data_IF_541895777841
#
_entry.id   IF_541895777841
#
_cell.length_a   1.000
_cell.length_b   1.000
_cell.length_c   1.000
_cell.angle_alpha   90.00
_cell.angle_beta   90.00
_cell.angle_gamma   90.00
#
_symmetry.space_group_name_H-M   'P 1'
#
loop_
_entity.id
_entity.type
_entity.pdbx_description
1 polymer ?
#
# COMPACT_ATOMS: atom_id res chain seq x y z
N UNK A 1 13.44 30.70 9.98
CA UNK A 1 14.53 30.17 9.77
C UNK A 1 14.22 29.39 8.69
N UNK A 2 14.48 29.44 7.18
CA UNK A 2 14.73 28.52 6.43
C UNK A 2 16.11 27.87 6.94
N UNK A 3 16.09 26.24 6.63
CA UNK A 3 17.68 25.31 6.98
C UNK A 3 18.80 25.90 5.89
N UNK A 4 19.82 25.83 6.57
CA UNK A 4 21.04 25.44 5.95
C UNK A 4 20.95 25.09 4.61
N UNK A 5 20.34 24.24 4.37
CA UNK A 5 20.70 22.97 3.22
C UNK A 5 19.10 22.68 2.27
N UNK A 6 19.17 22.19 1.01
CA UNK A 6 17.94 21.95 0.50
C UNK A 6 17.11 20.57 1.21
N UNK A 7 17.70 19.91 2.20
CA UNK A 7 17.17 18.61 2.11
C UNK A 7 16.30 19.17 3.39
N UNK A 8 17.19 20.36 4.32
CA UNK A 8 16.42 20.98 5.53
C UNK A 8 14.78 21.65 5.14
N UNK A 9 15.71 22.69 3.93
CA UNK A 9 14.74 23.60 3.28
C UNK A 9 13.49 22.76 2.70
N UNK A 10 13.38 21.23 2.30
CA UNK A 10 12.35 20.34 1.66
C UNK A 10 11.64 19.95 2.81
N UNK A 11 12.04 19.24 3.62
CA UNK A 11 11.34 18.73 5.09
C UNK A 11 10.47 20.29 5.75
N UNK A 12 10.77 21.06 5.49
CA UNK A 12 10.22 22.36 6.41
C UNK A 12 8.93 22.61 5.51
N UNK A 13 9.05 22.59 4.54
CA UNK A 13 7.89 22.53 3.32
C UNK A 13 7.15 21.70 3.21
N UNK A 14 7.72 20.49 3.40
CA UNK A 14 6.63 19.27 3.42
C UNK A 14 6.00 19.02 4.89
N UNK A 15 6.31 19.38 5.65
CA UNK A 15 5.42 19.25 6.90
C UNK A 15 4.66 19.91 7.17
N UNK A 16 4.81 21.37 6.21
CA UNK A 16 3.86 22.66 6.07
C UNK A 16 2.67 22.43 4.90
N UNK A 17 2.71 21.60 4.26
CA UNK A 17 1.73 20.98 3.21
C UNK A 17 0.41 20.55 3.41
N UNK A 18 -0.45 20.62 2.74
CA UNK A 18 -1.87 19.95 3.33
C UNK A 18 -1.63 18.69 1.92
N UNK A 19 -1.40 17.63 2.18
CA UNK A 19 -1.51 16.88 1.54
C UNK A 19 -1.40 15.51 2.24
N UNK A 20 -2.14 14.39 1.12
CA UNK A 20 -2.81 12.99 1.93
C UNK A 20 -1.31 12.21 2.62
N UNK A 21 -1.55 11.48 3.63
CA UNK A 21 -0.62 11.06 4.21
C UNK A 21 0.69 9.87 3.55
N UNK A 22 -0.10 8.98 2.48
CA UNK A 22 0.29 8.09 1.39
C UNK A 22 1.06 9.28 0.37
N UNK A 23 1.19 10.43 0.22
CA UNK A 23 2.03 11.50 -0.73
C UNK A 23 2.98 11.79 0.18
N UNK A 24 3.04 12.41 1.10
CA UNK A 24 3.53 12.42 2.60
C UNK A 24 4.60 11.47 2.67
N UNK A 25 4.53 10.16 3.10
CA UNK A 25 5.34 9.43 2.75
C UNK A 25 6.13 9.09 1.59
N UNK A 26 5.81 9.29 0.56
CA UNK A 26 6.10 9.14 -0.76
C UNK A 26 7.46 10.21 -0.51
N UNK A 27 7.13 11.41 -0.52
CA UNK A 27 7.83 12.89 -0.90
C UNK A 27 8.97 12.71 0.02
N UNK A 28 8.25 12.31 1.47
CA UNK A 28 9.77 12.37 2.59
C UNK A 28 11.39 11.21 2.04
N UNK A 29 10.51 10.29 1.08
CA UNK A 29 11.35 8.76 0.68
C UNK A 29 11.57 9.40 -0.27
N UNK A 30 11.25 10.47 -0.98
CA UNK A 30 12.32 11.33 -2.22
C UNK A 30 13.18 12.17 -1.38
N UNK A 31 12.85 12.78 -0.67
CA UNK A 31 14.07 13.78 0.20
C UNK A 31 15.06 12.87 0.73
N UNK A 32 14.88 12.05 1.14
CA UNK A 32 15.70 10.79 1.82
C UNK A 32 16.39 10.25 1.01
N UNK A 33 16.00 10.01 -0.47
CA UNK A 33 16.77 9.29 -1.05
C UNK A 33 17.78 10.04 -2.02
N UNK A 34 17.81 11.71 -1.99
CA UNK A 34 18.46 12.41 -2.67
C UNK A 34 19.22 12.94 -1.84
N UNK A 35 20.70 13.10 -2.18
CA UNK A 35 21.71 14.19 -1.80
C UNK A 35 21.44 15.31 -1.28
N UNK A 36 20.22 15.94 -1.15
CA UNK A 36 19.67 17.40 -1.07
C UNK A 36 20.62 17.66 0.33
N UNK A 37 21.54 17.48 0.99
CA UNK A 37 22.16 18.22 1.90
C UNK A 37 23.63 18.65 0.85
N UNK A 38 23.70 17.99 -0.09
CA UNK A 38 25.08 18.76 -0.80
C UNK A 38 24.66 20.25 -1.08
N UNK A 39 23.49 21.09 -1.26
CA UNK A 39 23.17 21.91 -1.92
C UNK A 39 22.72 22.64 -1.12
N UNK A 40 22.82 23.96 -1.42
CA UNK A 40 22.34 25.19 -0.61
C UNK A 40 21.07 26.08 -0.82
N UNK A 41 20.15 26.27 -0.15
CA UNK A 41 19.29 27.21 -1.09
C UNK A 41 19.59 28.55 -1.08
N UNK A 42 19.12 29.54 -2.45
CA UNK A 42 18.00 28.88 -3.13
C UNK A 42 19.12 28.45 -4.49
N UNK A 43 18.30 26.91 -4.82
CA UNK A 43 18.36 26.11 -5.69
C UNK A 43 18.87 26.37 -6.64
N UNK A 44 19.81 25.78 -7.41
CA UNK A 44 20.45 25.38 -8.64
C UNK A 44 19.38 25.31 -9.89
N UNK A 45 18.75 25.35 -10.18
CA UNK A 45 17.67 24.35 -11.22
C UNK A 45 18.19 23.10 -11.97
N UNK A 46 19.68 23.41 -12.73
CA UNK A 46 20.46 22.64 -13.65
C UNK A 46 21.39 21.36 -12.83
N UNK A 47 21.92 22.12 -11.51
CA UNK A 47 22.35 20.84 -11.07
C UNK A 47 21.28 20.05 -10.33
N UNK A 48 20.16 20.85 -10.23
CA UNK A 48 19.00 20.01 -9.10
C UNK A 48 18.79 18.47 -10.37
N UNK A 49 18.48 19.20 -11.46
CA UNK A 49 18.10 18.21 -12.76
C UNK A 49 19.28 17.13 -13.13
N UNK A 50 20.18 17.72 -13.28
CA UNK A 50 21.48 16.52 -13.69
C UNK A 50 21.77 15.73 -12.60
N UNK A 51 21.54 16.10 -10.89
CA UNK A 51 21.38 15.18 -9.78
C UNK A 51 20.58 14.18 -9.87
N UNK A 52 19.00 14.51 -10.40
CA UNK A 52 18.43 13.57 -10.32
C UNK A 52 18.44 12.47 -11.36
N UNK A 53 18.90 13.39 -12.66
CA UNK A 53 19.11 12.41 -14.11
C UNK A 53 20.18 11.25 -13.93
N UNK A 54 21.39 11.53 -13.16
CA UNK A 54 22.60 10.77 -12.86
C UNK A 54 22.03 9.75 -11.92
N UNK A 55 20.98 10.17 -11.28
CA UNK A 55 20.11 8.73 -10.19
C UNK A 55 19.34 7.94 -11.00
N UNK A 56 18.86 8.47 -11.59
CA UNK A 56 17.62 8.21 -12.11
C UNK A 56 17.59 7.69 -13.79
N UNK A 57 17.71 6.48 -14.14
CA UNK A 57 17.88 6.29 -15.80
C UNK A 57 16.61 6.40 -16.08
N UNK A 58 15.53 5.63 -15.09
CA UNK A 58 13.79 5.63 -15.78
C UNK A 58 13.18 7.01 -16.01
N UNK A 59 12.70 7.33 -17.42
CA UNK A 59 12.58 9.01 -17.87
C UNK A 59 10.79 9.01 -16.88
N UNK A 60 9.94 7.77 -16.53
CA UNK A 60 8.84 8.29 -15.57
C UNK A 60 9.24 8.42 -13.94
N UNK A 61 10.42 7.69 -13.87
CA UNK A 61 10.81 7.59 -12.08
C UNK A 61 11.30 9.32 -12.41
N UNK A 62 11.85 9.25 -13.27
CA UNK A 62 12.41 11.16 -13.49
C UNK A 62 11.84 12.24 -13.43
N UNK A 63 10.50 12.25 -14.09
CA UNK A 63 9.72 12.98 -14.40
C UNK A 63 9.11 13.05 -12.88
N UNK A 64 8.78 12.31 -12.47
CA UNK A 64 7.67 11.97 -11.29
C UNK A 64 8.75 12.70 -9.86
N UNK A 65 10.02 12.21 -9.76
CA UNK A 65 10.67 13.34 -8.87
C UNK A 65 11.02 14.60 -9.35
N UNK A 66 11.27 15.08 -10.56
CA UNK A 66 11.70 16.40 -10.23
C UNK A 66 10.34 17.10 -10.71
N UNK A 67 9.17 16.47 -10.70
CA UNK A 67 7.91 17.10 -10.48
C UNK A 67 7.58 17.43 -8.38
N UNK A 68 8.01 16.51 -8.32
CA UNK A 68 7.79 16.56 -6.64
C UNK A 68 8.79 17.60 -5.98
N UNK A 69 10.25 17.90 -6.70
CA UNK A 69 10.99 18.39 -6.14
C UNK A 69 10.67 19.82 -6.76
N UNK A 70 9.76 20.21 -7.78
CA UNK A 70 9.58 21.65 -8.20
C UNK A 70 8.84 21.79 -7.14
N UNK A 71 7.82 20.96 -6.51
CA UNK A 71 6.85 21.45 -5.53
C UNK A 71 6.95 21.55 -4.30
N UNK A 72 8.17 21.03 -3.81
CA UNK A 72 8.86 21.43 -3.07
C UNK A 72 9.89 22.24 -2.50
N UNK A 73 10.93 22.27 -3.60
CA UNK A 73 11.64 23.72 -3.41
C UNK A 73 11.66 24.91 -4.53
N UNK A 74 10.04 24.93 -4.67
CA UNK A 74 9.25 26.40 -5.75
C UNK A 74 10.06 26.61 -7.02
N UNK A 75 10.97 25.60 -7.60
CA UNK A 75 11.68 26.20 -8.60
C UNK A 75 10.44 25.61 -10.09
N UNK A 76 10.87 25.97 -10.95
CA UNK A 76 10.38 25.27 -12.64
C UNK A 76 11.53 24.50 -13.46
N UNK A 77 11.91 22.97 -12.87
CA UNK A 77 12.30 22.13 -13.84
C UNK A 77 11.59 21.59 -14.81
N UNK A 78 12.47 21.83 -16.31
CA UNK A 78 11.86 20.66 -17.35
C UNK A 78 10.97 19.76 -16.87
N UNK A 79 10.38 19.27 -16.83
CA UNK A 79 9.57 17.86 -16.65
C UNK A 79 9.31 17.12 -17.64
N UNK A 80 10.00 16.37 -18.77
CA UNK A 80 9.61 15.33 -19.90
C UNK A 80 8.13 15.08 -19.91
N UNK A 81 7.94 14.68 -21.25
CA UNK A 81 6.52 14.29 -21.87
C UNK A 81 6.06 13.15 -20.64
N UNK A 82 5.05 12.88 -20.42
CA UNK A 82 4.47 11.66 -19.56
C UNK A 82 4.32 10.05 -20.82
N UNK A 83 5.34 9.38 -20.54
CA UNK A 83 5.57 8.16 -21.20
C UNK A 83 4.58 6.84 -20.72
N UNK A 84 3.82 6.54 -21.66
CA UNK A 84 2.93 5.37 -21.38
C UNK A 84 3.66 3.99 -21.82
N UNK A 85 4.31 3.11 -21.28
CA UNK A 85 4.83 1.94 -21.99
C UNK A 85 4.20 0.94 -22.86
N UNK A 86 4.01 1.19 -23.92
CA UNK A 86 2.67 -0.27 -24.32
C UNK A 86 2.87 -1.59 -24.16
N UNK A 87 2.38 -2.31 -23.54
CA UNK A 87 2.33 -3.59 -23.26
C UNK A 87 1.70 -4.14 -24.06
N UNK A 88 2.37 -5.57 -24.48
CA UNK A 88 1.54 -6.28 -25.59
C UNK A 88 0.75 -7.25 -24.32
N UNK A 89 -0.60 -6.78 -24.21
CA UNK A 89 -1.20 -7.76 -23.12
C UNK A 89 -2.25 -8.88 -23.48
N UNK A 90 -2.14 -10.14 -23.37
CA UNK A 90 -2.74 -11.39 -23.19
C UNK A 90 -4.11 -10.74 -23.63
N UNK A 91 -5.22 -11.79 -24.70
CA UNK A 91 -6.20 -11.11 -25.07
C UNK A 91 -7.22 -11.60 -23.72
N UNK A 92 -8.70 -10.65 -23.50
CA UNK A 92 -9.42 -10.45 -22.22
C UNK A 92 -9.91 -12.05 -21.78
N UNK A 93 -10.65 -12.43 -22.99
CA UNK A 93 -10.71 -14.60 -22.86
C UNK A 93 -9.77 -15.27 -22.48
N UNK A 94 -8.13 -14.93 -22.65
CA UNK A 94 -7.31 -15.81 -22.17
C UNK A 94 -6.84 -15.63 -20.83
N UNK A 95 -6.95 -14.17 -20.36
CA UNK A 95 -6.80 -13.67 -18.82
C UNK A 95 -8.03 -14.27 -18.04
N UNK A 96 -9.26 -14.31 -18.71
CA UNK A 96 -10.27 -14.77 -17.79
C UNK A 96 -10.74 -16.41 -17.57
N UNK A 97 -10.19 -17.00 -18.81
CA UNK A 97 -9.96 -18.30 -18.85
C UNK A 97 -8.79 -18.58 -17.39
N UNK A 98 -7.53 -18.48 -17.67
CA UNK A 98 -6.51 -18.09 -16.69
C UNK A 98 -7.33 -18.28 -15.03
N UNK A 99 -7.74 -16.80 -15.28
CA UNK A 99 -8.06 -17.03 -13.46
C UNK A 99 -9.76 -17.70 -13.14
N UNK A 100 -10.34 -18.65 -14.22
CA UNK A 100 -11.38 -19.23 -13.79
C UNK A 100 -11.02 -20.66 -13.59
N UNK A 101 -9.68 -20.87 -13.69
CA UNK A 101 -8.69 -22.35 -13.61
C UNK A 101 -8.12 -22.11 -12.76
N UNK A 102 -7.93 -21.93 -11.34
CA UNK A 102 -6.89 -22.09 -10.64
C UNK A 102 -6.17 -23.50 -10.80
N UNK A 103 -5.04 -23.22 -10.60
CA UNK A 103 -3.96 -24.08 -10.71
C UNK A 103 -3.43 -24.82 -9.39
N UNK A 104 -3.69 -23.45 -8.35
CA UNK A 104 -3.50 -23.93 -6.77
C UNK A 104 -3.76 -23.06 -5.94
N UNK A 105 -3.99 -23.29 -4.37
CA UNK A 105 -4.33 -23.05 -3.08
C UNK A 105 -4.71 -21.53 -3.59
N UNK A 106 -3.11 -20.65 -4.00
CA UNK A 106 -2.99 -19.03 -3.93
C UNK A 106 -3.52 -18.60 -4.77
N UNK A 107 -3.81 -19.07 -6.02
CA UNK A 107 -4.81 -18.77 -6.90
C UNK A 107 -6.30 -18.86 -7.14
N UNK A 108 -6.50 -19.83 -6.33
CA UNK A 108 -7.79 -19.66 -5.81
C UNK A 108 -8.29 -19.22 -4.74
N UNK A 109 -7.64 -18.35 -3.89
CA UNK A 109 -8.03 -17.51 -3.27
C UNK A 109 -7.88 -15.89 -3.90
N UNK A 110 -6.85 -15.80 -5.02
CA UNK A 110 -6.65 -14.97 -5.46
C UNK A 110 -8.31 -14.40 -6.49
N UNK A 111 -8.80 -15.48 -7.13
CA UNK A 111 -9.85 -15.50 -7.73
C UNK A 111 -10.69 -14.27 -8.06
N UNK A 112 -11.58 -14.52 -7.19
CA UNK A 112 -12.21 -13.15 -7.09
C UNK A 112 -11.89 -11.83 -7.23
N UNK A 113 -10.80 -11.74 -5.99
CA UNK A 113 -10.11 -10.52 -6.65
C UNK A 113 -9.88 -10.26 -7.96
N UNK A 114 -9.16 -10.86 -8.66
CA UNK A 114 -8.86 -10.78 -9.62
C UNK A 114 -10.07 -10.57 -10.76
N UNK A 115 -11.05 -11.49 -10.74
CA UNK A 115 -12.59 -11.26 -11.58
C UNK A 115 -13.17 -10.33 -11.22
N UNK A 116 -12.90 -9.62 -9.90
CA UNK A 116 -13.27 -7.88 -9.94
C UNK A 116 -12.35 -7.12 -10.48
N UNK A 117 -10.93 -7.06 -10.59
CA UNK A 117 -10.38 -6.20 -11.36
C UNK A 117 -10.59 -6.28 -12.84
N UNK A 118 -10.62 -7.48 -13.74
CA UNK A 118 -10.70 -7.83 -14.98
C UNK A 118 -12.16 -7.75 -15.49
N UNK A 119 -13.22 -7.91 -14.95
CA UNK A 119 -14.80 -8.09 -15.48
C UNK A 119 -15.36 -6.54 -14.57
N UNK A 120 -14.59 -6.05 -14.03
CA UNK A 120 -15.32 -4.64 -13.10
C UNK A 120 -14.49 -3.65 -13.29
N UNK A 121 -13.14 -3.85 -13.00
CA UNK A 121 -12.30 -2.62 -13.45
C UNK A 121 -11.94 -2.09 -12.04
N UNK A 122 -12.72 -2.56 -10.98
CA UNK A 122 -11.97 -2.23 -9.48
C UNK A 122 -10.28 -2.33 -9.62
N UNK A 123 -10.16 -1.25 -8.60
CA UNK A 123 -8.53 -1.30 -7.94
C UNK A 123 -8.30 -2.47 -6.84
N UNK A 124 -7.02 -3.08 -6.98
CA UNK A 124 -6.78 -4.05 -5.75
C UNK A 124 -6.96 -2.63 -4.45
N UNK A 125 -7.20 -1.67 -4.25
CA UNK A 125 -7.80 -1.53 -2.96
C UNK A 125 -9.12 -1.38 -2.68
N UNK A 126 -9.80 -1.31 -3.70
CA UNK A 126 -11.66 -1.31 -3.85
C UNK A 126 -11.70 -2.96 -4.02
N UNK A 127 -11.25 -3.95 -4.46
CA UNK A 127 -11.54 -4.90 -4.00
C UNK A 127 -11.28 -6.09 -2.44
N UNK A 128 -10.27 -5.05 -1.66
CA UNK A 128 -10.34 -5.50 -0.58
C UNK A 128 -11.15 -4.89 0.82
N UNK A 129 -12.47 -4.48 -0.02
CA UNK A 129 -13.54 -4.00 0.46
C UNK A 129 -14.94 -4.89 0.53
N UNK A 130 -15.60 -4.92 0.92
CA UNK A 130 -16.84 -5.68 0.31
C UNK A 130 -17.93 -4.67 0.22
N UNK A 131 -18.34 -4.26 -1.30
CA UNK A 131 -18.84 -3.30 -1.66
C UNK A 131 -20.78 -3.65 -1.31
N UNK A 132 -21.43 -2.50 -0.61
CA UNK A 132 -23.10 -3.21 -1.05
C UNK A 132 -23.44 -3.41 -2.26
N UNK A 133 -24.62 -4.25 -2.54
CA UNK A 133 -24.82 -4.84 -3.77
C UNK A 133 -26.32 -4.03 -4.29
N UNK A 134 -26.52 -3.38 -4.58
CA UNK A 134 -27.22 -2.57 -5.16
C UNK A 134 -28.16 -2.90 -6.80
N UNK A 135 -29.34 -4.04 -7.03
CA UNK A 135 -30.29 -4.32 -8.28
C UNK A 135 -28.68 -5.36 -8.35
N UNK A 136 -28.16 -5.54 -9.41
CA UNK A 136 -27.34 -5.75 -10.30
C UNK A 136 -25.77 -5.26 -10.72
N UNK A 137 -25.62 -4.66 -9.70
CA UNK A 137 -24.21 -3.73 -9.53
C UNK A 137 -23.55 -3.87 -8.14
N UNK A 138 -22.74 -3.30 -8.18
CA UNK A 138 -22.02 -2.95 -6.47
C UNK A 138 -21.86 -1.74 -6.41
N UNK A 139 -21.86 -0.83 -5.23
CA UNK A 139 -21.69 0.74 -4.93
C UNK A 139 -20.19 0.46 -4.81
N UNK A 140 -19.22 1.19 -5.07
CA UNK A 140 -18.02 0.95 -5.07
C UNK A 140 -17.77 2.67 -4.54
N UNK A 141 -17.87 2.50 -2.65
CA UNK A 141 -17.40 3.49 -1.87
C UNK A 141 -15.96 3.69 -1.48
N UNK A 142 -15.52 2.63 -1.21
CA UNK A 142 -14.67 2.86 -0.37
C UNK A 142 -13.15 1.56 -0.74
N UNK A 143 -11.81 2.27 -0.21
CA UNK A 143 -10.79 1.34 -0.76
C UNK A 143 -9.98 0.92 0.77
N UNK A 144 -9.37 -0.21 0.93
CA UNK A 144 -7.90 -0.36 1.63
C UNK A 144 -7.14 0.24 1.36
N UNK A 145 -6.34 0.57 2.26
CA UNK A 145 -4.45 1.36 2.23
C UNK A 145 -4.27 0.11 2.60
N UNK A 146 -3.14 -0.09 1.87
CA UNK A 146 -2.05 -1.09 2.08
C UNK A 146 -0.97 -1.09 2.94
N UNK A 147 -0.76 0.29 3.40
CA UNK A 147 0.32 0.10 4.04
C UNK A 147 -0.22 0.07 5.90
N UNK A 148 -1.38 0.68 5.97
CA UNK A 148 -1.84 1.18 7.53
C UNK A 148 -3.49 0.24 7.39
N UNK A 149 -3.70 -0.82 6.39
CA UNK A 149 -5.02 -1.43 6.61
C UNK A 149 -5.84 -0.63 6.89
N UNK A 150 -6.01 0.75 6.71
CA UNK A 150 -7.04 2.03 6.90
C UNK A 150 -8.24 1.23 5.57
N UNK A 151 -9.44 1.58 5.90
CA UNK A 151 -10.72 2.09 4.91
C UNK A 151 -10.85 2.93 4.85
N UNK A 152 -10.56 4.02 3.53
CA UNK A 152 -11.01 5.16 2.99
C UNK A 152 -11.81 5.35 2.16
N UNK A 153 -12.56 6.58 1.60
CA UNK A 153 -13.14 6.84 1.10
C UNK A 153 -12.14 6.25 -0.56
N UNK A 154 -12.88 5.66 -1.31
CA UNK A 154 -12.39 5.81 -3.18
C UNK A 154 -12.13 7.18 -3.72
N UNK A 155 -10.97 6.75 -4.67
CA UNK A 155 -11.26 8.24 -5.04
C UNK A 155 -12.26 8.79 -6.49
N UNK A 156 -12.79 7.07 -6.56
CA UNK A 156 -14.12 7.32 -7.32
C UNK A 156 -14.78 6.51 -7.01
N UNK A 157 -16.58 7.40 -6.80
CA UNK A 157 -17.00 6.30 -6.26
C UNK A 157 -18.58 6.28 -7.40
N UNK A 158 -18.98 5.23 -7.07
CA UNK A 158 -20.09 4.69 -8.34
C UNK A 158 -20.33 3.50 -8.01
N UNK A 159 -21.94 3.15 -8.80
CA UNK A 159 -22.07 1.64 -9.61
C UNK A 159 -21.24 0.98 -10.41
N UNK A 160 -21.10 -0.29 -10.16
CA UNK A 160 -20.32 -1.03 -10.97
C UNK A 160 -21.54 -1.94 -11.14
N UNK A 161 -22.10 -2.24 -12.71
CA UNK A 161 -22.69 -3.55 -13.27
C UNK A 161 -21.42 -4.76 -13.64
N UNK A 162 -22.02 -5.60 -12.81
CA UNK A 162 -21.41 -7.01 -12.84
C UNK A 162 -22.38 -7.98 -13.70
N UNK A 163 -21.71 -9.21 -14.05
CA UNK A 163 -21.96 -10.35 -15.09
C UNK A 163 -23.23 -10.98 -13.93
N UNK A 164 -24.20 -11.35 -14.10
CA UNK A 164 -24.85 -12.27 -13.01
C UNK A 164 -24.21 -13.18 -12.27
N UNK A 165 -23.28 -14.11 -12.67
CA UNK A 165 -22.71 -15.40 -12.74
C UNK A 165 -21.32 -14.68 -11.56
N UNK A 166 -20.91 -13.37 -11.98
CA UNK A 166 -19.74 -12.60 -10.92
C UNK A 166 -20.83 -12.22 -9.43
N UNK A 167 -22.13 -11.66 -10.01
CA UNK A 167 -22.80 -10.96 -8.72
C UNK A 167 -23.24 -12.30 -8.07
N UNK A 168 -23.70 -13.34 -8.47
CA UNK A 168 -23.80 -14.34 -7.80
C UNK A 168 -23.42 -15.13 -6.86
N UNK A 169 -21.86 -15.36 -7.30
CA UNK A 169 -20.30 -15.72 -6.32
C UNK A 169 -20.38 -14.45 -5.86
N UNK A 170 -20.36 -13.38 -5.79
CA UNK A 170 -20.13 -12.04 -4.94
C UNK A 170 -21.04 -12.04 -3.80
N UNK A 171 -22.18 -12.75 -4.21
CA UNK A 171 -22.99 -12.75 -2.71
C UNK A 171 -22.65 -13.42 -1.81
N UNK A 172 -22.02 -14.47 -1.80
CA UNK A 172 -21.47 -15.43 -1.12
C UNK A 172 -19.99 -15.07 -0.60
N UNK A 173 -19.23 -14.59 -1.34
CA UNK A 173 -17.69 -14.22 -0.83
C UNK A 173 -17.95 -13.75 -0.05
N UNK A 174 -16.63 -13.82 0.99
CA UNK A 174 -16.02 -13.07 1.48
C UNK A 174 -14.72 -12.35 1.57
N UNK A 175 -14.72 -10.84 2.36
CA UNK A 175 -13.39 -10.09 1.97
C UNK A 175 -11.72 -11.04 3.00
N UNK A 176 -10.90 -11.82 2.53
CA UNK A 176 -10.03 -12.19 3.45
C UNK A 176 -9.11 -11.01 3.47
N UNK A 177 -9.32 -10.71 4.63
CA UNK A 177 -8.26 -9.13 4.70
C UNK A 177 -7.36 -10.09 5.94
N UNK A 178 -7.08 -11.13 6.32
CA UNK A 178 -5.58 -11.43 6.93
C UNK A 178 -4.74 -11.86 6.50
N UNK A 179 -4.95 -12.67 5.08
CA UNK A 179 -3.70 -13.90 4.55
C UNK A 179 -3.62 -12.70 3.29
N UNK A 180 -4.08 -12.18 2.60
CA UNK A 180 -3.17 -11.20 1.77
C UNK A 180 -1.93 -10.26 2.01
N UNK A 181 -1.96 -10.73 3.44
CA UNK A 181 -0.52 -10.09 3.17
C UNK A 181 1.05 -10.91 2.83
N UNK A 182 0.85 -10.70 1.55
CA UNK A 182 1.86 -10.81 0.70
C UNK A 182 3.22 -9.67 0.78
N UNK A 183 3.67 -9.28 2.08
CA UNK A 183 4.73 -9.29 1.81
C UNK A 183 5.72 -9.08 0.76
N UNK A 184 5.97 -8.06 -0.26
CA UNK A 184 6.66 -7.82 -1.39
C UNK A 184 7.76 -7.72 -1.12
N UNK A 185 8.67 -8.68 -0.49
CA UNK A 185 10.14 -8.60 -0.75
C UNK A 185 10.91 -9.01 -2.15
N UNK A 186 11.18 -8.06 -2.42
CA UNK A 186 12.24 -7.96 -3.44
C UNK A 186 13.26 -9.31 -4.31
N UNK A 187 13.35 -10.24 -2.71
CA UNK A 187 13.49 -11.42 -3.12
C UNK A 187 12.55 -12.29 -4.09
N UNK A 188 11.79 -12.26 -3.68
CA UNK A 188 10.21 -13.06 -4.26
C UNK A 188 10.20 -12.84 -5.71
N UNK A 189 10.72 -12.08 -6.42
CA UNK A 189 11.32 -11.62 -7.86
C UNK A 189 12.15 -12.80 -8.04
N UNK A 190 13.07 -12.97 -7.32
CA UNK A 190 14.19 -14.32 -8.06
C UNK A 190 13.37 -15.16 -7.89
N UNK A 191 12.76 -16.00 -7.36
CA UNK A 191 12.52 -17.19 -6.78
C UNK A 191 11.03 -17.74 -7.73
N UNK A 192 10.35 -16.84 -8.31
CA UNK A 192 9.20 -16.75 -9.31
C UNK A 192 9.83 -16.68 -11.08
N UNK A 193 11.21 -16.47 -11.15
CA UNK A 193 11.68 -16.61 -12.30
C UNK A 193 12.16 -18.35 -12.24
N UNK A 194 13.06 -18.52 -11.11
CA UNK A 194 13.15 -19.96 -11.38
C UNK A 194 12.78 -20.78 -11.26
N UNK A 195 10.93 -20.85 -10.58
CA UNK A 195 10.03 -21.61 -11.16
C UNK A 195 9.50 -21.61 -12.49
N UNK A 196 9.60 -20.77 -12.98
CA UNK A 196 9.07 -20.48 -14.56
C UNK A 196 9.85 -21.35 -15.21
N UNK A 197 11.30 -21.02 -15.30
CA UNK A 197 12.03 -22.40 -15.70
C UNK A 197 12.40 -23.39 -15.29
N UNK A 198 12.04 -24.07 -13.96
CA UNK A 198 12.09 -25.01 -13.77
C UNK A 198 11.21 -26.60 -13.92
N UNK A 199 10.20 -25.96 -14.54
CA UNK A 199 8.59 -27.13 -14.78
C UNK A 199 8.32 -27.78 -12.91
N UNK A 200 7.06 -28.72 -13.40
CA UNK A 200 6.62 -28.89 -12.10
C UNK A 200 6.96 -30.25 -12.17
N UNK A 201 7.92 -30.53 -10.84
CA UNK A 201 8.99 -31.47 -10.09
C UNK A 201 8.79 -31.76 -9.23
N UNK A 202 8.36 -32.45 -8.00
CA UNK A 202 8.22 -33.29 -6.87
C UNK A 202 7.66 -31.90 -5.90
N UNK A 203 6.72 -32.82 -5.46
CA UNK A 203 6.67 -33.09 -4.01
C UNK A 203 7.02 -32.66 -2.63
N UNK A 204 7.12 -31.49 -2.72
CA UNK A 204 7.48 -30.34 -1.53
C UNK A 204 6.32 -30.06 -1.23
N UNK A 205 5.83 -30.48 0.10
CA UNK A 205 4.56 -29.54 1.16
C UNK A 205 4.93 -28.39 1.21
N UNK A 206 3.75 -27.67 0.18
CA UNK A 206 3.79 -26.14 0.42
C UNK A 206 3.67 -25.57 1.60
N UNK A 207 4.12 -25.71 2.63
CA UNK A 207 4.52 -24.00 3.71
C UNK A 207 4.24 -22.87 2.95
N UNK A 208 2.70 -22.49 3.30
CA UNK A 208 2.92 -20.90 2.90
C UNK A 208 3.46 -20.14 3.14
N UNK A 209 4.57 -20.13 3.89
CA UNK A 209 5.66 -19.35 4.33
C UNK A 209 6.80 -19.16 3.64
N UNK A 210 7.01 -17.77 3.44
CA UNK A 210 8.31 -17.25 2.96
C UNK A 210 9.45 -17.51 4.00
N UNK A 211 10.27 -18.01 3.91
CA UNK A 211 11.03 -18.95 4.75
C UNK A 211 12.21 -17.21 5.37
N UNK A 212 12.08 -16.35 4.53
CA UNK A 212 13.03 -15.11 4.92
C UNK A 212 12.19 -14.40 5.81
N UNK A 213 11.05 -14.46 4.89
CA UNK A 213 9.89 -13.00 5.93
C UNK A 213 9.64 -13.49 7.52
N UNK A 214 9.82 -14.64 7.45
CA UNK A 214 9.56 -14.76 9.58
C UNK A 214 10.68 -14.32 10.24
N UNK A 215 11.62 -13.50 9.90
CA UNK A 215 12.50 -13.04 11.21
C UNK A 215 12.21 -12.22 12.06
N UNK A 216 10.86 -11.10 11.78
CA UNK A 216 10.37 -9.81 12.28
C UNK A 216 9.08 -10.79 12.68
N UNK A 217 8.72 -12.26 12.88
CA UNK A 217 7.94 -12.37 14.44
C UNK A 217 8.45 -12.94 15.82
N UNK A 218 9.30 -13.00 15.80
CA UNK A 218 9.81 -12.92 17.34
C UNK A 218 10.40 -11.70 17.83
N UNK A 219 9.30 -10.98 17.88
CA UNK A 219 9.37 -9.44 19.02
C UNK A 219 8.42 -9.02 19.66
N UNK A 220 6.97 -9.50 19.43
CA UNK A 220 6.09 -9.27 20.67
C UNK A 220 5.65 -10.75 21.08
N UNK A 221 6.39 -11.05 21.47
CA UNK A 221 5.52 -11.53 23.26
C UNK A 221 5.23 -10.88 23.85
N UNK A 222 3.80 -10.40 24.08
CA UNK A 222 2.75 -10.89 25.53
C UNK A 222 3.16 -10.32 26.71
N UNK A 223 3.65 -8.75 26.94
CA UNK A 223 3.85 -8.65 28.30
C UNK A 223 2.11 -8.58 29.06
N UNK A 224 1.61 -9.81 29.48
CA UNK A 224 0.81 -10.29 30.45
C UNK A 224 1.23 -9.49 31.67
N UNK A 225 0.21 -8.74 32.35
CA UNK A 225 -0.42 -7.90 33.29
C UNK A 225 0.11 -8.89 34.26
N UNK A 226 1.31 -8.71 35.31
CA UNK A 226 1.72 -9.49 36.03
C UNK A 226 0.95 -9.39 37.50
N UNK A 227 -0.21 -9.85 37.76
CA UNK A 227 -0.62 -10.20 39.17
C UNK A 227 0.26 -10.11 40.42
N UNK A 228 0.30 -9.37 40.65
CA UNK A 228 0.99 -9.34 42.24
C UNK A 228 1.76 -8.36 42.74
N UNK A 229 1.13 -7.04 43.31
CA UNK A 229 1.55 -5.86 44.20
C UNK A 229 0.08 -5.52 45.03
N UNK A 230 -0.04 -6.84 46.16
CA UNK A 230 -0.24 -6.06 47.23
C UNK A 230 0.78 -4.60 47.55
N UNK A 231 0.51 -3.83 47.28
CA UNK A 231 0.87 -2.79 48.65
C UNK A 231 0.77 -1.80 47.83
N UNK A 232 -0.30 -0.80 47.84
CA UNK A 232 -0.18 1.23 47.94
C UNK A 232 -1.98 1.72 47.56
N UNK A 233 -2.45 0.97 49.02
CA UNK A 233 -3.44 1.50 49.50
C UNK A 233 -3.44 2.49 50.25
N UNK A 234 -2.39 2.89 51.21
CA UNK A 234 -2.32 3.37 52.27
C UNK A 234 -1.34 5.41 51.98
N UNK A 235 -1.92 5.93 50.59
CA UNK A 235 -1.01 6.88 50.12
C UNK A 235 -2.11 7.87 49.42
N UNK A 236 -3.63 7.60 49.64
CA UNK A 236 -4.54 8.79 49.15
C UNK A 236 -6.07 8.58 50.24
N UNK A 237 -6.00 8.74 51.40
CA UNK A 237 -6.93 8.77 52.23
C UNK A 237 -8.20 9.54 51.74
N UNK A 238 -9.04 8.64 50.94
CA UNK A 238 -10.29 9.31 50.59
C UNK A 238 -11.36 8.05 50.62
N UNK A 239 -12.38 8.39 51.87
CA UNK A 239 -13.58 7.29 51.86
C UNK A 239 -14.16 6.78 50.36
N UNK A 240 -15.08 5.74 50.45
CA UNK A 240 -15.47 5.73 49.06
C UNK A 240 -17.25 5.50 49.94
N UNK A 241 -17.74 6.41 50.47
CA UNK A 241 -18.85 6.60 50.83
C UNK A 241 -20.24 7.43 50.54
N UNK A 242 -21.35 6.48 49.87
CA UNK A 242 -22.33 7.29 49.76
C UNK A 242 -22.61 8.11 48.44
N UNK A 243 -23.12 7.83 47.35
CA UNK A 243 -24.09 8.06 46.47
C UNK A 243 -25.32 7.22 45.79
N UNK A 244 -26.41 6.89 46.63
CA UNK A 244 -27.42 6.17 46.08
C UNK A 244 -28.22 7.66 44.97
N UNK A 245 -28.48 7.09 44.14
CA UNK A 245 -29.40 6.90 43.06
C UNK A 245 -30.78 6.97 43.55
N UNK A 246 -31.65 7.61 43.45
CA UNK A 246 -33.10 7.69 43.08
C UNK A 246 -33.72 6.55 41.87
N UNK A 247 -34.54 5.62 42.07
CA UNK A 247 -35.73 5.63 43.60
C UNK A 247 -36.13 4.29 43.80
#
# INVERSE_FOLDING_TARGET
MYGANLKEYALDVLHNKQIARSTFINWQGVIKNLPLENYQFPPNPTEIYNMVSEKYSNPRTKRAILQTLNCLLGIKMKTGKATFPIHDLPDFEEVSNVIQRPKNKYQARCRMYANLMLHAGLRIGETQYKHQIVKNSINVEFQRIYHDNSVQTAKTQGLVVLPDWLLEEYRDWRVDVNTHRTKWCGKCEKESRTYAEQGPGNDGKLTNECPTCNDNQVRIKERKPNNNSTALTDLLGLDPGSFGMPD
#
